data_IF_988946865015
#
_entry.id   IF_988946865015
#
_cell.length_a   1.000
_cell.length_b   1.000
_cell.length_c   1.000
_cell.angle_alpha   90.00
_cell.angle_beta   90.00
_cell.angle_gamma   90.00
#
_symmetry.space_group_name_H-M   'P 1'
#
loop_
_entity.id
_entity.type
_entity.pdbx_description
1 polymer ?
#
# COMPACT_ATOMS: atom_id res chain seq x y z
N UNK A 1 -22.32 3.74 16.59
CA UNK A 1 -21.32 3.30 16.82
C UNK A 1 -20.56 4.19 15.37
N UNK A 2 -20.37 5.23 15.74
CA UNK A 2 -19.93 6.23 14.76
C UNK A 2 -18.30 6.97 15.99
N UNK A 3 -17.61 6.58 15.29
CA UNK A 3 -16.24 7.70 15.71
C UNK A 3 -14.66 7.05 15.42
N UNK A 4 -14.16 7.05 13.85
CA UNK A 4 -13.18 6.87 13.10
C UNK A 4 -12.15 7.81 14.28
N UNK A 5 -11.56 7.51 14.49
CA UNK A 5 -10.34 8.66 14.92
C UNK A 5 -9.32 8.32 14.45
N UNK A 6 -9.15 8.93 13.01
CA UNK A 6 -8.00 9.90 12.56
C UNK A 6 -8.40 10.44 11.47
N UNK A 7 -7.87 10.68 10.17
CA UNK A 7 -8.61 11.38 9.04
C UNK A 7 -9.42 10.60 8.28
N UNK A 8 -9.38 9.38 8.40
CA UNK A 8 -10.55 8.81 8.06
C UNK A 8 -11.75 9.09 8.84
N UNK A 9 -12.39 9.75 8.66
CA UNK A 9 -13.43 9.88 8.87
C UNK A 9 -14.90 9.08 8.45
N UNK A 10 -16.07 8.12 8.99
CA UNK A 10 -17.14 7.75 8.53
C UNK A 10 -17.29 8.56 6.75
N UNK A 11 -17.05 7.31 5.39
CA UNK A 11 -17.23 7.90 4.43
C UNK A 11 -18.81 8.03 4.27
N UNK A 12 -18.78 9.19 3.14
CA UNK A 12 -19.97 9.63 2.65
C UNK A 12 -20.65 8.99 1.89
N UNK A 13 -19.43 8.04 1.18
CA UNK A 13 -20.68 7.43 -0.29
C UNK A 13 -21.22 5.85 0.78
N UNK A 14 -22.53 5.82 0.59
CA UNK A 14 -23.51 4.95 0.96
C UNK A 14 -22.66 3.57 0.29
N UNK A 15 -22.17 3.40 -0.83
CA UNK A 15 -21.78 2.33 -1.61
C UNK A 15 -20.63 1.83 -0.73
N UNK A 16 -19.67 2.66 -0.08
CA UNK A 16 -18.41 2.55 0.44
C UNK A 16 -18.78 1.44 2.04
N UNK A 17 -19.38 2.67 2.60
CA UNK A 17 -20.05 2.24 3.55
C UNK A 17 -20.91 0.67 3.90
N UNK A 18 -21.34 0.35 3.04
CA UNK A 18 -22.18 -1.10 2.78
C UNK A 18 -20.86 -2.08 2.26
N UNK A 19 -19.79 -1.67 2.30
CA UNK A 19 -18.45 -2.75 1.93
C UNK A 19 -17.67 -2.41 3.32
N UNK A 20 -17.80 -1.79 3.87
CA UNK A 20 -17.18 -1.62 5.45
C UNK A 20 -16.95 -3.01 6.10
N UNK A 21 -15.54 -3.44 6.21
CA UNK A 21 -14.90 -4.35 6.76
C UNK A 21 -15.05 -5.59 5.92
N UNK A 22 -15.34 -5.78 4.78
CA UNK A 22 -15.92 -6.69 3.26
C UNK A 22 -14.63 -7.32 2.83
N UNK A 23 -13.42 -6.55 3.02
CA UNK A 23 -12.43 -6.71 2.32
C UNK A 23 -11.18 -7.52 3.70
N UNK A 24 -10.93 -8.68 3.20
CA UNK A 24 -10.06 -9.66 4.34
C UNK A 24 -8.98 -9.22 3.93
N UNK A 25 -7.87 -9.07 3.84
CA UNK A 25 -6.58 -8.65 3.72
C UNK A 25 -5.72 -9.61 4.05
N UNK A 26 -5.86 -11.21 4.18
CA UNK A 26 -5.01 -12.14 4.43
C UNK A 26 -5.23 -12.91 2.98
N UNK A 27 -6.70 -12.87 2.71
CA UNK A 27 -7.08 -13.49 1.51
C UNK A 27 -7.14 -12.46 0.32
N UNK A 28 -7.90 -10.95 -0.14
CA UNK A 28 -8.01 -10.50 -0.71
C UNK A 28 -6.91 -9.30 -0.77
N UNK A 29 -6.23 -8.99 -2.00
CA UNK A 29 -5.32 -7.57 -1.48
C UNK A 29 -6.07 -5.99 -1.50
N UNK A 30 -5.76 -5.07 -0.88
CA UNK A 30 -6.28 -3.97 -1.49
C UNK A 30 -5.37 -3.75 -2.24
N UNK A 31 -6.01 -2.64 -3.76
CA UNK A 31 -5.24 -2.55 -5.02
C UNK A 31 -6.26 -1.28 -4.95
N UNK A 32 -6.08 -0.86 -6.16
CA UNK A 32 -6.96 0.58 -7.24
C UNK A 32 -6.85 0.19 -8.50
N UNK A 33 -7.77 0.87 -9.11
CA UNK A 33 -7.51 0.36 -10.76
C UNK A 33 -6.31 1.22 -11.34
N UNK A 34 -6.07 -0.34 -11.95
CA UNK A 34 -4.43 0.52 -12.98
C UNK A 34 -3.44 -0.07 -12.14
N UNK A 35 -3.60 0.14 -11.03
CA UNK A 35 -2.15 -0.62 -9.72
C UNK A 35 -1.87 -1.99 -10.13
N UNK A 36 -0.51 -1.67 -10.16
CA UNK A 36 0.00 -3.27 -9.90
C UNK A 36 0.28 -3.61 -8.82
N UNK A 37 0.32 -3.26 -7.71
CA UNK A 37 0.49 -3.46 -6.08
C UNK A 37 -0.68 -3.91 -5.60
N UNK A 38 -0.37 -4.73 -5.19
CA UNK A 38 -1.52 -5.88 -4.21
C UNK A 38 -0.64 -6.18 -2.57
N UNK A 39 -1.64 -4.95 -1.95
CA UNK A 39 -1.17 -4.93 -0.61
C UNK A 39 -2.06 -6.35 0.10
N UNK A 40 -1.23 -6.70 1.26
CA UNK A 40 -2.08 -7.98 2.10
C UNK A 40 -1.09 -7.75 3.05
N UNK A 41 -1.63 -8.69 4.15
CA UNK A 41 -1.39 -8.67 5.74
C UNK A 41 -1.35 -10.32 6.07
N UNK A 42 -0.72 -10.59 6.89
CA UNK A 42 -0.33 -11.23 7.60
C UNK A 42 -0.08 -11.10 8.99
N UNK A 43 -0.90 -11.64 9.95
CA UNK A 43 -0.98 -11.49 11.47
C UNK A 43 -0.94 -10.07 11.38
N UNK A 44 0.48 -9.79 11.96
CA UNK A 44 0.14 -8.02 12.08
C UNK A 44 1.53 -7.44 11.56
N UNK A 45 1.50 -8.30 10.33
CA UNK A 45 2.78 -7.58 9.01
C UNK A 45 1.86 -7.47 8.06
N UNK A 46 2.75 -6.56 6.98
CA UNK A 46 1.70 -6.15 5.69
C UNK A 46 2.75 -6.98 4.55
N UNK A 47 3.04 -7.05 3.37
CA UNK A 47 3.24 -7.44 2.23
C UNK A 47 3.02 -6.92 1.27
N UNK A 48 3.61 -6.57 0.50
CA UNK A 48 3.08 -6.05 -1.31
C UNK A 48 3.49 -7.08 -2.26
N UNK A 49 2.90 -7.76 -3.26
CA UNK A 49 3.25 -8.37 -4.39
C UNK A 49 2.99 -7.63 -5.55
N UNK A 50 3.16 -7.43 -6.93
CA UNK A 50 2.57 -7.33 -7.66
C UNK A 50 2.25 -8.01 -8.57
N UNK A 51 1.52 -7.68 -9.53
CA UNK A 51 0.02 -7.93 -10.45
C UNK A 51 1.14 -8.35 -11.87
N UNK A 52 2.38 -8.76 -12.06
CA UNK A 52 3.18 -9.27 -13.24
C UNK A 52 3.41 -10.14 -13.59
N UNK A 53 3.75 -10.55 -14.89
CA UNK A 53 4.48 -11.64 -14.97
C UNK A 53 6.03 -11.21 -15.63
N UNK A 54 6.45 -11.41 -15.13
CA UNK A 54 8.38 -11.45 -15.36
C UNK A 54 8.64 -12.70 -16.14
N UNK A 55 8.04 -12.91 -17.36
CA UNK A 55 8.57 -14.09 -18.05
C UNK A 55 9.86 -14.53 -18.23
N UNK A 56 10.82 -13.54 -18.46
CA UNK A 56 12.39 -13.52 -19.00
C UNK A 56 12.78 -14.23 -17.68
N UNK A 57 12.20 -14.32 -16.54
CA UNK A 57 13.06 -14.45 -15.11
C UNK A 57 12.32 -15.54 -14.44
N UNK A 58 11.25 -16.21 -14.96
CA UNK A 58 10.41 -17.17 -14.20
C UNK A 58 11.34 -18.89 -13.73
N UNK A 59 12.66 -18.77 -14.64
CA UNK A 59 13.57 -19.65 -13.91
C UNK A 59 13.99 -18.86 -12.75
N UNK A 60 14.44 -17.62 -12.08
CA UNK A 60 15.29 -17.63 -11.02
C UNK A 60 14.05 -17.16 -10.04
N UNK A 61 13.28 -16.85 -9.93
CA UNK A 61 12.22 -15.77 -9.48
C UNK A 61 11.59 -16.86 -9.54
N UNK A 62 11.02 -17.90 -9.96
CA UNK A 62 9.57 -18.70 -9.76
C UNK A 62 8.38 -18.13 -10.80
N UNK A 63 7.36 -19.08 -10.81
CA UNK A 63 6.14 -18.48 -11.48
C UNK A 63 5.45 -17.67 -10.61
N UNK A 64 5.08 -16.81 -11.47
CA UNK A 64 4.66 -15.38 -10.60
C UNK A 64 3.49 -14.96 -9.39
N UNK A 65 2.81 -16.52 -9.51
CA UNK A 65 1.98 -17.00 -8.67
C UNK A 65 2.79 -17.12 -7.29
N UNK A 66 3.74 -17.78 -7.64
CA UNK A 66 4.98 -18.20 -6.22
C UNK A 66 6.01 -17.59 -5.68
N UNK A 67 5.89 -16.28 -6.47
CA UNK A 67 6.78 -15.09 -6.37
C UNK A 67 6.76 -14.57 -5.04
N UNK A 68 8.11 -14.36 -4.50
CA UNK A 68 8.40 -13.41 -3.02
C UNK A 68 7.72 -12.30 -3.20
N UNK A 69 7.31 -11.91 -2.37
CA UNK A 69 6.65 -10.23 -2.34
C UNK A 69 7.86 -9.55 -2.39
N UNK A 70 7.64 -7.72 -3.11
CA UNK A 70 8.22 -7.27 -3.57
C UNK A 70 8.91 -6.52 -1.96
N UNK A 71 8.17 -6.23 -1.32
CA UNK A 71 8.54 -5.30 -0.28
C UNK A 71 7.19 -6.74 0.93
N UNK A 72 8.29 -7.13 1.79
CA UNK A 72 7.70 -8.45 3.07
C UNK A 72 7.97 -7.85 4.58
N UNK A 73 7.09 -8.15 5.42
CA UNK A 73 7.54 -7.73 6.57
C UNK A 73 7.49 -6.62 7.08
N UNK A 74 6.45 -5.61 6.47
CA UNK A 74 6.01 -4.43 6.59
C UNK A 74 5.57 -4.31 8.20
N UNK A 75 5.88 -3.91 9.21
CA UNK A 75 5.43 -3.69 10.67
C UNK A 75 5.67 -2.08 11.21
N UNK A 76 4.67 -2.19 11.64
CA UNK A 76 5.07 -0.50 12.73
C UNK A 76 5.02 -1.15 13.93
N UNK A 77 6.35 -0.39 14.51
CA UNK A 77 6.69 -0.31 15.89
C UNK A 77 5.96 0.95 16.57
N UNK A 78 6.85 0.25 17.98
CA UNK A 78 6.74 1.45 19.15
C UNK A 78 7.74 2.20 18.89
N UNK A 79 8.32 3.58 20.01
CA UNK A 79 9.08 4.16 19.75
C UNK A 79 10.91 3.32 20.54
N UNK A 80 10.16 2.22 20.86
CA UNK A 80 11.42 1.27 21.17
C UNK A 80 11.71 -0.01 20.81
N UNK A 81 10.94 -0.17 19.48
CA UNK A 81 11.08 -1.03 17.95
C UNK A 81 10.13 -2.43 18.53
N UNK A 82 9.22 -1.92 19.59
CA UNK A 82 8.28 -3.48 19.91
C UNK A 82 6.95 -3.46 18.82
N UNK A 83 7.02 -4.43 18.51
CA UNK A 83 5.84 -4.71 17.02
C UNK A 83 4.47 -4.36 17.75
N UNK A 84 3.62 -3.22 16.96
CA UNK A 84 2.25 -2.81 17.09
C UNK A 84 1.46 -3.86 16.00
N UNK A 85 0.26 -4.49 17.44
CA UNK A 85 -0.70 -5.42 16.95
C UNK A 85 -1.38 -4.74 16.20
N UNK A 86 -1.65 -5.27 14.66
CA UNK A 86 -3.04 -4.70 14.15
C UNK A 86 -4.34 -4.90 13.94
N UNK A 87 -5.17 -4.02 14.76
CA UNK A 87 -6.46 -4.37 14.30
C UNK A 87 -7.40 -3.72 13.14
N UNK A 88 -7.59 -4.38 11.66
CA UNK A 88 -7.32 -3.56 10.25
C UNK A 88 -9.28 -3.45 10.96
N UNK A 89 -9.55 -2.49 9.78
CA UNK A 89 -10.95 -2.50 9.30
C UNK A 89 -10.75 -1.59 7.78
N UNK A 90 -11.43 -2.53 6.67
CA UNK A 90 -11.44 -2.49 5.49
C UNK A 90 -12.40 -1.44 4.63
N UNK A 91 -12.22 -0.63 3.80
CA UNK A 91 -12.99 0.32 2.88
C UNK A 91 -12.51 -0.28 1.39
N UNK A 92 -13.35 -0.11 0.41
CA UNK A 92 -12.68 0.12 -1.12
C UNK A 92 -12.07 0.87 -1.25
N UNK A 93 -11.93 2.25 -0.80
CA UNK A 93 -10.81 3.49 -1.00
C UNK A 93 -9.70 3.51 0.15
N UNK A 94 -10.05 2.61 1.12
CA UNK A 94 -9.20 3.04 1.74
C UNK A 94 -8.80 2.02 3.13
N UNK A 95 -7.98 1.69 4.24
CA UNK A 95 -7.46 0.71 5.23
C UNK A 95 -7.25 1.40 6.66
N UNK A 96 -8.09 1.13 7.64
CA UNK A 96 -7.70 1.82 9.27
C UNK A 96 -6.81 0.51 9.83
N UNK A 97 -5.72 0.68 10.27
CA UNK A 97 -5.41 0.02 10.91
C UNK A 97 -5.01 0.31 12.99
N UNK A 98 -5.69 -0.12 13.71
CA UNK A 98 -6.15 0.06 14.79
C UNK A 98 -4.46 -0.29 15.90
N UNK A 99 -3.94 0.80 16.74
CA UNK A 99 -2.80 0.10 17.20
C UNK A 99 -3.07 0.84 18.73
N UNK A 100 -2.35 0.65 19.77
CA UNK A 100 -1.73 1.12 21.08
C UNK A 100 -1.69 2.87 21.03
N UNK A 101 -0.84 2.64 19.45
CA UNK A 101 -0.79 4.18 19.53
C UNK A 101 -1.47 5.21 18.41
N UNK A 102 -2.46 5.04 18.27
CA UNK A 102 -3.87 5.08 17.18
C UNK A 102 -3.81 4.75 15.99
N UNK A 103 -4.05 5.15 15.08
CA UNK A 103 -4.77 4.65 13.54
C UNK A 103 -3.48 4.75 12.60
N UNK A 104 -2.90 4.31 11.81
CA UNK A 104 -2.34 4.22 10.56
C UNK A 104 -3.16 3.69 9.38
N UNK A 105 -3.43 4.83 8.60
CA UNK A 105 -4.79 5.11 7.33
C UNK A 105 -3.31 4.48 6.33
N UNK A 106 -4.13 3.65 5.62
CA UNK A 106 -3.96 3.60 3.99
C UNK A 106 -4.64 3.77 2.80
N UNK A 107 -4.31 4.27 1.64
CA UNK A 107 -5.12 4.82 0.84
C UNK A 107 -3.87 4.71 -0.49
N UNK A 108 -4.31 4.99 -1.80
CA UNK A 108 -3.71 5.04 -3.32
C UNK A 108 -3.93 6.40 -3.48
N UNK A 109 -2.89 7.20 -3.46
CA UNK A 109 -2.63 8.21 -4.49
C UNK A 109 -2.84 8.20 -5.62
N UNK A 110 -2.19 7.04 -6.55
CA UNK A 110 -2.56 7.35 -7.67
C UNK A 110 -2.30 5.54 -8.34
N UNK A 111 -1.70 4.88 -9.39
CA UNK A 111 -1.74 3.30 -9.83
C UNK A 111 -0.30 2.72 -9.37
N UNK A 112 0.61 3.62 -9.03
CA UNK A 112 2.36 3.06 -8.30
C UNK A 112 2.34 3.85 -7.10
N UNK A 113 1.43 4.48 -6.30
CA UNK A 113 1.84 4.99 -4.94
C UNK A 113 1.12 4.86 -3.77
N UNK A 114 1.29 4.45 -2.81
CA UNK A 114 0.52 3.96 -1.53
C UNK A 114 0.85 4.89 -0.55
N UNK A 115 0.05 5.62 0.14
CA UNK A 115 0.16 6.76 1.08
C UNK A 115 -0.51 6.13 2.29
N UNK A 116 0.26 6.61 3.53
CA UNK A 116 -0.17 6.47 5.14
C UNK A 116 0.22 7.11 5.69
N UNK A 117 -0.86 7.72 6.26
CA UNK A 117 -0.88 8.57 7.55
C UNK A 117 -0.52 8.21 8.61
N UNK A 118 0.53 8.62 9.28
CA UNK A 118 0.85 7.98 10.94
C UNK A 118 0.05 8.87 11.92
N UNK A 119 -0.27 7.86 13.00
CA UNK A 119 -0.48 8.28 14.15
C UNK A 119 0.07 9.79 14.61
N UNK A 120 -0.28 10.42 15.42
CA UNK A 120 0.20 11.53 16.40
C UNK A 120 1.56 10.59 17.80
N UNK A 121 2.50 9.95 17.04
CA UNK A 121 3.05 9.45 18.02
C UNK A 121 4.51 9.61 17.20
N UNK A 122 5.34 8.88 18.38
CA UNK A 122 6.83 8.22 17.53
C UNK A 122 6.64 6.63 17.29
N UNK A 123 7.18 6.38 15.93
CA UNK A 123 6.46 5.46 15.29
C UNK A 123 7.85 4.74 14.47
N UNK A 124 7.81 3.55 14.86
CA UNK A 124 8.63 3.25 13.77
C UNK A 124 7.76 2.40 12.50
N UNK A 125 8.24 2.36 11.40
CA UNK A 125 7.96 1.75 9.63
C UNK A 125 9.23 0.84 9.61
N UNK A 126 9.49 -0.58 9.46
CA UNK A 126 10.31 -1.26 9.34
C UNK A 126 9.73 -2.50 8.27
N UNK A 127 10.48 -2.99 7.26
CA UNK A 127 10.20 -3.67 5.94
C UNK A 127 11.25 -4.38 5.97
N UNK A 128 11.32 -5.42 4.49
CA UNK A 128 12.30 -5.80 3.57
C UNK A 128 11.85 -5.57 2.41
N UNK A 129 13.16 -5.57 1.59
CA UNK A 129 12.52 -4.81 0.02
C UNK A 129 13.45 -5.60 -0.80
N UNK A 130 13.11 -6.31 -1.74
CA UNK A 130 13.75 -6.79 -3.03
C UNK A 130 14.61 -6.27 -4.05
N UNK A 131 15.67 -5.72 -2.95
CA UNK A 131 16.60 -4.92 -3.73
C UNK A 131 18.15 -5.27 -3.24
N UNK A 132 18.99 -5.39 -4.50
CA UNK A 132 19.92 -5.77 -4.18
C UNK A 132 21.08 -4.07 -3.33
N UNK A 133 20.64 -3.09 -3.57
CA UNK A 133 21.25 -1.23 -3.13
C UNK A 133 20.23 -0.62 -3.08
N UNK A 134 20.12 0.06 -1.47
CA UNK A 134 19.40 0.96 -1.52
C UNK A 134 20.08 2.31 -0.76
N UNK A 135 19.66 3.74 -0.81
CA UNK A 135 20.32 4.75 -0.09
C UNK A 135 19.20 5.32 0.72
N UNK A 136 19.90 6.02 2.04
CA UNK A 136 19.13 7.12 2.59
C UNK A 136 19.16 8.13 2.17
N UNK A 137 17.90 8.71 2.54
CA UNK A 137 18.18 10.83 1.94
C UNK A 137 17.48 11.55 3.17
N UNK A 138 17.40 12.65 3.57
CA UNK A 138 17.14 13.63 4.12
C UNK A 138 14.84 13.23 4.33
N UNK A 139 14.48 12.37 3.34
CA UNK A 139 13.00 12.82 3.03
C UNK A 139 13.15 10.89 3.14
N UNK A 140 13.77 9.96 3.30
CA UNK A 140 13.40 8.65 3.73
C UNK A 140 14.18 7.84 2.62
N UNK A 141 13.99 7.54 1.89
CA UNK A 141 15.55 6.51 0.93
C UNK A 141 14.65 5.95 -0.42
N UNK A 142 15.33 5.33 -1.14
CA UNK A 142 15.34 4.67 -2.44
C UNK A 142 16.02 3.53 -2.79
N UNK A 143 15.54 2.85 -3.61
CA UNK A 143 15.80 1.94 -4.32
C UNK A 143 15.52 1.99 -5.45
N UNK A 144 16.74 1.84 -6.60
CA UNK A 144 17.10 2.10 -7.88
C UNK A 144 17.28 0.31 -8.06
N UNK A 145 16.08 -0.20 -9.16
CA UNK A 145 16.00 -0.98 -9.94
C UNK A 145 17.11 -1.07 -11.14
N UNK A 146 17.68 -2.38 -11.10
CA UNK A 146 18.79 -2.23 -12.21
C UNK A 146 18.73 -1.38 -13.49
N UNK A 147 19.19 -0.78 -14.25
CA UNK A 147 18.70 -0.10 -15.41
C UNK A 147 18.73 -1.18 -16.83
N UNK A 148 19.58 -2.75 -16.70
CA UNK A 148 19.24 -3.07 -17.47
C UNK A 148 18.54 -4.45 -17.71
N UNK A 149 17.51 -4.30 -16.29
CA UNK A 149 16.15 -5.04 -15.81
C UNK A 149 16.70 -6.69 -15.52
N UNK A 150 17.80 -6.97 -14.99
CA UNK A 150 18.16 -8.13 -14.41
C UNK A 150 18.29 -8.94 -13.23
N UNK A 151 18.08 -8.21 -12.31
CA UNK A 151 18.06 -8.04 -10.53
C UNK A 151 16.36 -7.24 -10.18
N UNK A 152 16.68 -6.25 -10.33
CA UNK A 152 14.91 -5.69 -9.50
C UNK A 152 14.36 -5.03 -10.30
N UNK A 153 12.99 -4.81 -11.23
CA UNK A 153 12.63 -4.27 -12.43
C UNK A 153 11.81 -3.06 -11.96
N UNK A 154 11.39 -2.03 -10.35
CA UNK A 154 11.14 -1.83 -9.61
C UNK A 154 12.06 -0.27 -9.09
N UNK A 155 11.58 0.76 -9.29
CA UNK A 155 12.12 1.81 -8.52
C UNK A 155 11.35 1.76 -7.29
N UNK A 156 12.23 1.50 -5.83
CA UNK A 156 10.93 2.18 -4.98
C UNK A 156 11.50 3.31 -4.21
N UNK A 157 10.67 3.92 -3.80
CA UNK A 157 11.20 4.73 -3.35
C UNK A 157 9.98 5.34 -1.58
N UNK A 158 10.54 5.57 -0.71
CA UNK A 158 9.76 5.59 0.98
C UNK A 158 10.36 6.78 1.09
N UNK A 159 8.72 7.73 1.36
CA UNK A 159 9.05 9.29 1.35
C UNK A 159 8.42 10.33 2.45
N UNK A 160 8.48 10.65 3.83
CA UNK A 160 7.89 10.81 4.90
C UNK A 160 7.98 12.56 5.17
N UNK A 161 7.15 12.89 5.66
CA UNK A 161 7.01 14.64 5.56
C UNK A 161 7.14 14.73 7.63
N UNK A 162 7.30 14.06 7.91
CA UNK A 162 7.53 13.11 9.56
C UNK A 162 9.06 13.71 10.04
N UNK A 163 9.63 14.19 11.31
CA UNK A 163 10.89 14.40 11.53
C UNK A 163 11.20 12.86 11.77
N UNK A 164 12.14 12.21 10.68
CA UNK A 164 13.29 10.79 10.65
C UNK A 164 14.16 10.79 12.01
N UNK A 165 13.88 9.86 12.84
CA UNK A 165 14.52 10.22 14.16
C UNK A 165 15.97 9.41 13.60
N UNK A 166 15.73 8.13 13.05
CA UNK A 166 16.80 7.51 12.13
C UNK A 166 16.32 6.56 11.61
N UNK A 167 17.37 6.15 10.16
CA UNK A 167 16.98 5.53 8.95
C UNK A 167 18.08 4.96 8.24
N UNK A 168 18.02 3.79 8.63
CA UNK A 168 19.06 2.87 8.00
C UNK A 168 18.43 1.36 7.33
N UNK A 169 19.49 1.28 6.34
CA UNK A 169 19.35 0.04 5.14
C UNK A 169 20.28 -0.32 5.27
N UNK A 170 19.89 -1.84 5.64
CA UNK A 170 21.01 -2.79 5.45
C UNK A 170 20.75 -4.50 4.44
N UNK A 171 21.77 -4.79 4.36
CA UNK A 171 21.60 -6.17 3.54
C UNK A 171 21.07 -7.10 4.19
N UNK A 172 19.90 -7.79 3.49
CA UNK A 172 19.15 -8.95 4.61
C UNK A 172 19.47 -10.32 3.40
N UNK A 173 19.09 -11.46 3.98
CA UNK A 173 19.19 -12.95 2.99
C UNK A 173 18.42 -12.87 1.89
N UNK A 174 18.67 -13.08 0.67
CA UNK A 174 17.97 -13.97 -0.51
C UNK A 174 18.01 -12.41 -1.62
N UNK A 175 18.59 -11.37 -1.70
CA UNK A 175 18.76 -10.40 -1.91
C UNK A 175 17.93 -9.09 -1.75
N UNK A 176 17.15 -8.74 -0.51
CA UNK A 176 16.70 -8.26 0.42
C UNK A 176 17.47 -7.24 0.86
N UNK A 177 16.96 -6.23 1.37
CA UNK A 177 17.43 -5.02 2.02
C UNK A 177 16.62 -4.70 3.26
N UNK A 178 16.68 -4.69 4.42
CA UNK A 178 16.07 -4.60 5.37
C UNK A 178 16.05 -3.08 5.95
N UNK A 179 14.90 -2.25 5.63
CA UNK A 179 14.72 -0.94 6.30
C UNK A 179 14.75 -0.84 7.37
N UNK A 180 15.07 0.52 8.32
CA UNK A 180 13.99 0.40 9.81
C UNK A 180 14.40 2.01 9.48
N UNK A 181 12.88 3.03 9.23
CA UNK A 181 12.58 4.08 9.57
C UNK A 181 12.18 4.31 10.87
N UNK A 182 12.74 5.21 11.43
CA UNK A 182 12.01 5.50 12.99
C UNK A 182 11.28 6.69 12.78
N UNK A 183 10.02 7.44 13.23
CA UNK A 183 9.78 8.74 13.01
C UNK A 183 9.31 9.27 13.86
N UNK A 184 9.48 11.24 14.09
CA UNK A 184 8.79 11.37 15.09
C UNK A 184 7.37 12.34 14.34
N UNK A 185 6.56 11.57 14.80
CA UNK A 185 5.10 11.92 13.69
C UNK A 185 4.27 13.06 15.02
N UNK A 186 4.43 13.19 16.28
CA UNK A 186 3.60 13.65 17.14
C UNK A 186 3.22 15.44 16.34
N UNK A 187 3.63 16.19 15.45
CA UNK A 187 2.98 17.03 15.07
C UNK A 187 2.49 16.79 13.39
N UNK A 188 1.90 15.47 13.66
CA UNK A 188 1.44 14.82 12.25
C UNK A 188 2.33 14.50 11.23
N UNK A 189 2.25 13.56 10.28
CA UNK A 189 3.09 12.99 8.87
C UNK A 189 2.50 12.17 8.58
N UNK A 190 3.18 12.15 7.31
CA UNK A 190 2.57 11.08 6.12
C UNK A 190 3.79 10.25 5.71
N UNK A 191 3.77 8.91 5.51
CA UNK A 191 4.82 8.39 4.23
C UNK A 191 4.20 8.04 3.28
N UNK A 192 4.95 8.13 2.03
CA UNK A 192 4.36 7.40 0.44
C UNK A 192 5.68 6.54 0.67
N UNK A 193 4.68 5.48 -0.10
CA UNK A 193 5.59 4.20 -0.69
C UNK A 193 5.44 4.50 -2.17
N UNK A 194 6.16 4.98 -3.11
CA UNK A 194 6.35 4.61 -4.18
C UNK A 194 6.97 3.45 -4.92
N UNK A 195 6.31 2.93 -5.66
CA UNK A 195 6.87 1.80 -6.45
C UNK A 195 6.81 1.65 -7.89
N UNK A 196 7.37 1.80 -8.72
CA UNK A 196 7.47 2.59 -10.01
C UNK A 196 8.41 1.76 -11.11
N UNK A 197 8.09 1.77 -12.71
CA UNK A 197 8.85 1.19 -13.28
C UNK A 197 9.61 2.51 -14.34
N UNK A 198 9.47 3.61 -13.84
CA UNK A 198 10.02 5.11 -14.22
C UNK A 198 10.94 5.39 -13.54
N UNK A 199 12.03 6.37 -13.88
CA UNK A 199 13.16 6.61 -13.49
C UNK A 199 13.04 7.36 -12.60
N UNK A 200 11.45 8.51 -12.43
CA UNK A 200 11.53 9.22 -11.35
C UNK A 200 10.80 9.10 -10.34
N UNK A 201 10.99 9.08 -9.31
CA UNK A 201 10.08 9.06 -8.17
C UNK A 201 9.05 10.05 -8.28
N UNK A 202 7.95 9.68 -7.63
CA UNK A 202 6.45 10.52 -6.96
C UNK A 202 6.79 10.53 -5.56
N UNK A 203 7.20 11.85 -5.03
CA UNK A 203 7.57 12.29 -3.57
C UNK A 203 6.88 13.26 -3.18
N UNK A 204 5.71 13.63 -3.76
CA UNK A 204 5.11 14.70 -3.50
C UNK A 204 4.22 14.50 -2.48
N UNK A 205 4.00 14.89 -1.14
CA UNK A 205 3.22 14.95 -0.03
C UNK A 205 1.91 15.95 0.40
N UNK A 206 1.23 15.52 -0.23
CA UNK A 206 -0.66 16.12 -0.39
C UNK A 206 -0.97 16.42 0.82
N UNK A 207 -1.92 16.88 1.62
CA UNK A 207 -2.36 16.53 2.74
C UNK A 207 -2.73 15.28 2.82
N UNK A 208 -3.71 14.50 3.76
CA UNK A 208 -4.01 13.29 3.92
C UNK A 208 -5.77 13.44 3.80
N UNK A 209 -6.18 14.50 4.07
CA UNK A 209 -7.76 15.02 4.04
C UNK A 209 -7.89 14.28 2.45
N UNK A 210 -6.89 15.50 1.52
CA UNK A 210 -7.22 15.79 0.21
C UNK A 210 -6.87 14.79 -0.36
N UNK A 211 -6.06 13.88 -0.11
CA UNK A 211 -5.90 12.12 -0.64
C UNK A 211 -7.01 11.11 -0.35
N UNK A 212 -7.33 11.04 0.73
CA UNK A 212 -8.24 10.17 1.44
C UNK A 212 -10.15 10.76 0.33
N UNK A 213 -10.24 12.01 0.64
CA UNK A 213 -11.31 12.55 0.10
C UNK A 213 -10.97 11.80 -1.76
N UNK A 214 -10.53 12.46 -2.38
CA UNK A 214 -9.82 12.23 -4.09
C UNK A 214 -9.52 10.30 -3.84
N UNK A 215 -9.50 9.62 -3.34
CA UNK A 215 -9.74 8.39 -3.01
C UNK A 215 -11.03 8.06 -2.94
N UNK A 216 -12.17 8.51 -1.78
CA UNK A 216 -12.90 7.69 -1.85
C UNK A 216 -14.24 8.49 -3.47
N UNK A 217 -13.83 9.94 -3.37
CA UNK A 217 -14.47 10.27 -4.69
C UNK A 217 -14.36 8.76 -5.59
N UNK A 218 -12.91 8.61 -6.26
CA UNK A 218 -12.73 7.51 -7.25
C UNK A 218 -13.64 6.61 -6.91
N UNK A 219 -13.52 5.76 -6.09
CA UNK A 219 -14.23 4.67 -5.69
C UNK A 219 -16.43 4.77 -5.51
N UNK A 220 -16.73 5.79 -5.20
CA UNK A 220 -17.91 6.40 -5.44
C UNK A 220 -18.46 6.50 -6.88
N UNK A 221 -17.68 7.35 -7.59
CA UNK A 221 -18.03 7.36 -9.15
C UNK A 221 -17.94 6.22 -9.49
N UNK A 222 -16.98 4.78 -9.51
CA UNK A 222 -17.45 3.85 -9.91
C UNK A 222 -18.29 3.18 -9.27
N UNK A 223 -18.87 3.12 -8.25
CA UNK A 223 -20.01 2.43 -7.90
C UNK A 223 -21.24 2.94 -7.81
N UNK A 224 -21.41 4.44 -8.10
CA UNK A 224 -22.45 5.39 -8.99
C UNK A 224 -22.68 4.84 -10.38
N UNK A 225 -21.56 4.55 -11.36
CA UNK A 225 -21.98 3.70 -12.10
C UNK A 225 -22.38 2.43 -12.60
N UNK A 226 -22.09 1.91 -11.61
CA UNK A 226 -22.95 0.67 -11.72
C UNK A 226 -24.25 0.37 -11.45
N UNK A 227 -25.17 -0.42 -12.57
CA UNK A 227 -26.54 -0.45 -12.38
C UNK A 227 -27.09 -0.62 -11.15
N UNK A 228 -28.54 -0.33 -10.51
CA UNK A 228 -29.07 -0.22 -9.87
C UNK A 228 -29.53 -1.82 -9.61
N UNK A 229 -29.60 -2.74 -8.27
CA UNK A 229 -29.42 -4.17 -8.06
C UNK A 229 -31.19 -3.56 -6.83
N UNK A 230 -31.91 -4.81 -6.32
CA UNK A 230 -32.79 -4.11 -5.65
C UNK A 230 -31.87 -4.91 -4.11
N UNK A 231 -32.59 -4.20 -3.44
CA UNK A 231 -31.48 -3.51 -1.90
C UNK A 231 -30.90 -5.27 -1.19
N UNK A 232 -31.66 -5.84 -1.23
CA UNK A 232 -30.95 -7.52 -0.58
C UNK A 232 -29.93 -8.37 -1.09
N UNK A 233 -29.81 -7.84 -2.63
CA UNK A 233 -28.22 -8.50 -3.64
C UNK A 233 -27.42 -7.28 -3.51
N UNK A 234 -27.70 -5.50 -2.94
CA UNK A 234 -26.88 -4.72 -3.29
C UNK A 234 -25.24 -4.95 -2.72
N UNK A 235 -25.29 -5.28 -1.40
CA UNK A 235 -24.27 -5.82 -0.61
C UNK A 235 -23.32 -7.16 -1.26
N UNK A 236 -23.74 -8.22 -2.35
CA UNK A 236 -22.71 -8.86 -2.87
C UNK A 236 -22.24 -8.26 -4.44
N UNK A 237 -23.37 -7.41 -4.42
CA UNK A 237 -23.15 -6.80 -6.03
C UNK A 237 -22.19 -5.66 -6.02
N UNK A 238 -22.31 -4.59 -4.97
CA UNK A 238 -20.84 -3.87 -5.22
C UNK A 238 -19.86 -4.03 -4.59
N UNK A 239 -19.69 -5.57 -3.55
CA UNK A 239 -18.42 -6.23 -3.50
C UNK A 239 -17.82 -7.27 -4.92
N UNK A 240 -18.73 -7.43 -5.79
CA UNK A 240 -17.87 -8.21 -7.03
C UNK A 240 -17.74 -7.05 -8.11
N UNK A 241 -18.06 -5.41 -7.88
CA UNK A 241 -17.89 -4.43 -8.72
C UNK A 241 -16.77 -3.76 -7.69
N UNK A 242 -16.11 -4.29 -6.88
CA UNK A 242 -14.98 -4.01 -6.04
C UNK A 242 -13.73 -4.56 -6.63
N UNK A 243 -14.29 -6.27 -6.72
CA UNK A 243 -13.08 -7.09 -7.40
C UNK A 243 -12.88 -6.97 -8.31
N UNK A 244 -13.76 -6.94 -9.57
CA UNK A 244 -13.53 -6.34 -10.68
C UNK A 244 -12.92 -5.50 -10.70
N UNK A 245 -13.00 -4.02 -10.26
CA UNK A 245 -12.21 -2.34 -10.67
C UNK A 245 -10.75 -3.04 -9.81
N UNK A 246 -10.83 -3.22 -8.56
CA UNK A 246 -9.32 -3.55 -8.00
C UNK A 246 -8.56 -4.58 -8.74
N UNK A 247 -8.78 -5.25 -9.76
CA UNK A 247 -8.27 -6.65 -10.74
C UNK A 247 -8.14 -5.88 -11.80
N UNK A 248 -8.44 -4.63 -12.55
CA UNK A 248 -7.99 -3.76 -13.60
C UNK A 248 -6.98 -3.33 -13.15
N UNK A 249 -5.99 -3.98 -14.37
CA UNK A 249 -4.52 -3.59 -14.62
C UNK A 249 -4.03 -2.40 -15.61
N UNK A 250 -3.50 -1.43 -15.39
CA UNK A 250 -3.54 -0.55 -16.44
C UNK A 250 -2.60 -1.37 -17.80
N UNK A 251 -2.95 -0.70 -18.92
CA UNK A 251 -1.94 -1.46 -20.16
C UNK A 251 -0.51 -0.92 -20.30
N UNK A 252 -0.21 0.07 -19.52
CA UNK A 252 1.10 1.09 -19.72
C UNK A 252 1.76 -0.53 -19.16
N UNK A 253 3.49 -0.32 -20.19
CA UNK A 253 4.51 -1.67 -20.08
C UNK A 253 3.78 -2.64 -20.80
N UNK A 254 4.66 -3.84 -20.71
CA UNK A 254 4.52 -5.04 -21.03
C UNK A 254 3.48 -6.00 -20.97
N UNK A 255 2.34 -6.10 -20.99
CA UNK A 255 1.49 -6.85 -20.89
C UNK A 255 2.17 -8.02 -21.44
N UNK A 256 2.12 -9.08 -21.12
CA UNK A 256 2.02 -10.27 -21.77
C UNK A 256 0.96 -10.68 -22.01
N UNK A 257 1.07 -10.88 -23.65
CA UNK A 257 -0.34 -11.62 -24.17
C UNK A 257 -0.67 -12.69 -24.07
N UNK A 258 -1.82 -13.01 -23.61
CA UNK A 258 -2.20 -14.46 -23.68
C UNK A 258 -1.67 -15.04 -24.83
N UNK A 259 -0.79 -16.38 -24.67
CA UNK A 259 -0.37 -16.95 -25.77
C UNK A 259 -0.82 -17.97 -26.02
#
# INVERSE_FOLDING_TARGET
MGNIIGVLSEPQSKFIQQLRGRIDLEEIPFSERGSRILLFKRNSHLYIRLAERWTQLEHQVGHYRMRAPLIDDIFFADAQGGLLPLTSLSFPHALAFETRLGFFEITFVDEDTLYIHLPRARVGVHFTVYAEQGRVDRRGGEFKGDPLHRGSHRNISYTTNAIIVSNTIAPHANGYAKVALELDARAGGELLLNITPRLGFNRSIDPAEKIFARAEKRWHDWFAAAPSVADKFSRQYYYAWYVMRAGLISTRYFLTREA
#
